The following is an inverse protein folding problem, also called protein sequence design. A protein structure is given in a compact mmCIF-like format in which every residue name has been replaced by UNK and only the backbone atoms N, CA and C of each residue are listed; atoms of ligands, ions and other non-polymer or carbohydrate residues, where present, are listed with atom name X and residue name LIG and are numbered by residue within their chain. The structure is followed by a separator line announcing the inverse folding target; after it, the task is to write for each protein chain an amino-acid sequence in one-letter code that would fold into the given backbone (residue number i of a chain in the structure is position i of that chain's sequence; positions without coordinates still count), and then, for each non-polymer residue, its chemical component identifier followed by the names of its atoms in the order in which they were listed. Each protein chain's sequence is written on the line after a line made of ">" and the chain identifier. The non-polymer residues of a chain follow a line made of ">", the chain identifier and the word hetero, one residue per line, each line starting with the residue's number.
data_IF_718609510667
#
_entry.id   IF_718609510667
#
_cell.length_a   1.000
_cell.length_b   1.000
_cell.length_c   1.000
_cell.angle_alpha   90.00
_cell.angle_beta   90.00
_cell.angle_gamma   90.00
#
_symmetry.space_group_name_H-M   'P 1'
#
loop_
_entity.id
_entity.type
_entity.pdbx_description
1 polymer ?
#
# COMPACT_ATOMS: atom_id res chain seq x y z
N UNK A 1 0.87 8.61 16.84
CA UNK A 1 1.13 8.47 16.83
C UNK A 1 0.42 7.57 16.99
N UNK A 2 1.07 7.47 17.04
CA UNK A 2 0.59 6.79 16.69
C UNK A 2 0.16 5.74 17.53
N UNK A 3 -0.21 4.89 17.68
CA UNK A 3 -0.81 4.80 18.98
C UNK A 3 0.07 3.39 18.78
N UNK A 4 0.45 2.99 18.17
CA UNK A 4 1.48 2.07 17.99
C UNK A 4 2.63 2.42 19.05
N UNK A 5 2.71 3.31 19.31
CA UNK A 5 4.01 3.72 20.11
C UNK A 5 3.65 3.75 21.33
N UNK A 6 2.41 3.59 22.11
CA UNK A 6 2.65 3.64 23.08
C UNK A 6 2.27 2.41 23.01
N UNK A 7 1.87 1.77 22.82
CA UNK A 7 1.61 0.69 24.11
C UNK A 7 2.16 -0.38 23.84
N UNK A 8 2.09 0.09 23.99
CA UNK A 8 3.11 -0.58 24.32
C UNK A 8 3.79 -1.18 24.28
N UNK A 9 3.89 -1.33 24.24
CA UNK A 9 4.96 -1.16 24.33
C UNK A 9 5.47 -2.28 24.65
N UNK A 10 6.11 -2.83 24.23
CA UNK A 10 7.03 -3.25 24.92
C UNK A 10 7.80 -4.42 24.54
N UNK A 11 7.33 -5.53 24.61
CA UNK A 11 7.79 -6.50 24.36
C UNK A 11 7.67 -6.90 23.23
N UNK A 12 6.62 -6.74 23.03
CA UNK A 12 5.88 -6.82 21.46
C UNK A 12 6.22 -5.34 20.51
N UNK A 13 6.58 -4.32 21.73
CA UNK A 13 6.86 -3.40 20.46
C UNK A 13 8.24 -3.11 20.27
N UNK A 14 9.10 -3.97 20.78
CA UNK A 14 10.01 -4.32 19.51
C UNK A 14 10.56 -4.44 18.07
N UNK A 15 9.51 -6.02 17.89
CA UNK A 15 9.55 -5.72 16.59
C UNK A 15 8.89 -4.91 15.83
N UNK A 16 7.73 -4.29 16.30
CA UNK A 16 6.99 -3.15 15.77
C UNK A 16 7.18 -1.90 15.68
N UNK A 17 8.17 -1.53 16.87
CA UNK A 17 8.69 -0.59 16.83
C UNK A 17 9.82 -0.60 15.16
N UNK A 18 10.54 -1.86 15.00
CA UNK A 18 11.53 -1.56 13.94
C UNK A 18 10.93 -1.90 12.81
N UNK A 19 9.61 -2.35 12.39
CA UNK A 19 8.24 -2.26 11.42
C UNK A 19 8.45 -0.73 11.21
N UNK A 20 7.75 0.10 12.37
CA UNK A 20 7.85 1.09 11.56
C UNK A 20 8.48 2.07 11.59
N UNK A 21 9.83 2.06 12.05
CA UNK A 21 11.27 2.51 11.74
C UNK A 21 11.31 2.34 9.98
N UNK A 22 11.37 1.10 9.64
CA UNK A 22 11.36 0.82 8.46
C UNK A 22 10.60 1.46 7.43
N UNK A 23 9.06 1.49 8.08
CA UNK A 23 8.06 1.97 7.32
C UNK A 23 8.59 3.46 7.04
N UNK A 24 8.90 4.39 7.85
CA UNK A 24 9.31 5.90 7.83
C UNK A 24 10.23 5.71 6.86
N UNK A 25 11.29 4.91 7.13
CA UNK A 25 12.49 5.36 6.21
C UNK A 25 12.26 5.23 4.72
N UNK A 26 11.36 3.81 4.65
CA UNK A 26 10.75 3.99 3.03
C UNK A 26 10.16 5.17 2.61
N UNK A 27 9.10 5.30 3.33
CA UNK A 27 8.02 6.26 3.42
C UNK A 27 8.91 7.85 2.96
N UNK A 28 10.16 7.91 3.46
CA UNK A 28 10.65 9.23 3.21
C UNK A 28 11.29 9.81 1.90
N UNK A 29 11.17 8.56 0.76
CA UNK A 29 11.28 8.70 -0.40
C UNK A 29 9.85 8.13 -1.12
N UNK A 30 8.90 8.39 -0.77
CA UNK A 30 7.98 8.48 -1.42
C UNK A 30 6.90 9.59 -2.06
N UNK A 31 7.12 10.30 -2.99
CA UNK A 31 5.89 11.13 -3.26
C UNK A 31 4.57 10.93 -3.55
N UNK A 32 4.04 11.28 -2.84
CA UNK A 32 2.62 11.25 -3.32
C UNK A 32 2.23 11.83 -4.44
N UNK A 33 1.44 11.21 -6.07
CA UNK A 33 1.46 11.66 -6.59
C UNK A 33 -0.35 11.54 -7.05
N UNK A 34 -1.02 10.59 -6.45
CA UNK A 34 -2.81 10.93 -6.84
C UNK A 34 -3.74 9.94 -5.71
N UNK A 35 -4.46 10.14 -5.64
CA UNK A 35 -5.50 8.76 -4.92
C UNK A 35 -5.89 7.92 -5.52
N UNK A 36 -6.19 6.72 -4.75
CA UNK A 36 -6.75 5.67 -5.44
C UNK A 36 -8.00 5.85 -6.03
N UNK A 37 -8.38 5.69 -7.12
CA UNK A 37 -10.56 5.50 -7.20
C UNK A 37 -10.98 3.92 -6.66
N UNK A 38 -10.58 4.03 -6.06
CA UNK A 38 -11.64 2.74 -5.24
C UNK A 38 -13.04 2.66 -5.81
N UNK A 39 -13.69 1.68 -5.80
CA UNK A 39 -14.90 1.72 -6.27
C UNK A 39 -16.09 2.09 -5.26
N UNK A 40 -15.61 1.36 -4.32
CA UNK A 40 -16.77 1.69 -2.99
C UNK A 40 -16.26 2.93 -2.04
N UNK A 41 -17.22 3.12 -1.26
CA UNK A 41 -16.61 4.33 -0.27
C UNK A 41 -15.83 4.11 1.01
N UNK A 42 -15.50 2.67 1.36
CA UNK A 42 -15.14 2.28 2.06
C UNK A 42 -13.83 1.60 2.43
N UNK A 43 -13.11 2.13 0.77
CA UNK A 43 -11.83 1.50 0.34
C UNK A 43 -11.05 2.93 0.10
N UNK A 44 -9.97 2.92 0.78
CA UNK A 44 -8.83 4.15 0.48
C UNK A 44 -7.53 3.79 -0.39
N UNK A 45 -6.90 4.62 -0.43
CA UNK A 45 -5.61 4.36 -1.05
C UNK A 45 -4.83 5.65 -1.56
N UNK A 46 -3.63 5.86 -1.67
CA UNK A 46 -2.89 6.67 -2.28
C UNK A 46 -1.85 5.96 -2.84
N UNK A 47 -1.42 6.58 -4.20
CA UNK A 47 -0.59 6.15 -4.84
C UNK A 47 0.96 7.06 -5.11
N UNK A 48 1.95 6.43 -5.15
CA UNK A 48 3.19 7.04 -4.77
C UNK A 48 4.43 6.97 -5.69
N UNK A 49 5.14 7.25 -5.83
CA UNK A 49 6.67 7.13 -6.89
C UNK A 49 7.39 7.10 -5.91
N UNK A 50 8.35 6.19 -5.41
CA UNK A 50 9.36 5.68 -5.32
C UNK A 50 10.40 6.42 -5.62
N UNK A 51 11.23 7.59 -5.14
CA UNK A 51 12.00 8.32 -5.51
C UNK A 51 13.86 7.30 -5.19
N UNK A 52 13.64 6.44 -4.83
CA UNK A 52 14.56 5.76 -4.68
C UNK A 52 15.02 4.94 -5.88
N UNK A 53 13.62 4.28 -6.31
CA UNK A 53 14.03 3.31 -7.65
C UNK A 53 13.11 4.17 -8.36
N UNK A 54 13.70 5.10 -8.82
CA UNK A 54 13.50 5.49 -10.37
C UNK A 54 11.40 5.95 -10.62
N UNK A 55 11.26 6.48 -9.57
CA UNK A 55 9.91 6.51 -9.46
C UNK A 55 8.56 5.53 -9.91
N UNK A 56 9.49 4.10 -9.37
CA UNK A 56 8.27 3.01 -9.07
C UNK A 56 7.38 3.52 -8.49
N UNK A 57 6.17 2.99 -8.85
CA UNK A 57 4.95 3.45 -7.96
C UNK A 57 4.95 2.29 -6.85
N UNK A 58 4.07 2.62 -6.16
CA UNK A 58 3.70 2.23 -4.54
C UNK A 58 2.56 2.73 -4.11
N UNK A 59 1.41 1.63 -4.43
CA UNK A 59 0.01 1.98 -3.01
C UNK A 59 -0.21 1.53 -2.14
N UNK A 60 -0.58 2.85 -1.62
CA UNK A 60 -1.39 2.37 0.23
C UNK A 60 -2.56 2.28 -0.21
N UNK A 61 -2.86 0.88 0.71
CA UNK A 61 -4.41 0.46 0.40
C UNK A 61 -4.95 0.09 1.66
N UNK A 62 -6.08 0.57 2.20
CA UNK A 62 -7.22 -0.18 3.28
C UNK A 62 -8.51 0.05 3.70
N UNK A 63 -8.91 -0.61 4.02
CA UNK A 63 -10.52 -0.86 3.66
C UNK A 63 -10.90 -0.34 5.41
N UNK A 64 -12.34 1.01 5.40
CA UNK A 64 -12.49 1.25 6.92
C UNK A 64 -14.23 0.34 6.89
N UNK A 65 -13.73 -1.10 6.80
CA UNK A 65 -15.24 -2.23 6.89
C UNK A 65 -14.88 -3.17 7.08
N UNK A 66 -15.47 -4.49 7.09
CA UNK A 66 -14.95 -5.48 6.85
C UNK A 66 -13.91 -5.92 6.20
N UNK A 67 -13.23 -6.96 6.36
CA UNK A 67 -11.86 -7.59 5.17
C UNK A 67 -12.43 -7.97 3.81
N UNK A 68 -11.70 -7.40 2.49
CA UNK A 68 -12.19 -7.94 1.53
C UNK A 68 -11.15 -7.40 0.53
N UNK A 69 -11.09 -8.56 -0.70
CA UNK A 69 -10.31 -8.79 -1.16
C UNK A 69 -10.68 -7.23 -2.51
N UNK A 70 -9.57 -6.60 -2.43
CA UNK A 70 -9.60 -5.94 -3.82
C UNK A 70 -9.17 -6.27 -4.88
N UNK A 71 -9.77 -5.44 -6.22
CA UNK A 71 -9.31 -6.58 -7.30
C UNK A 71 -8.71 -5.33 -8.45
N UNK A 72 -7.90 -5.32 -8.63
CA UNK A 72 -7.03 -4.69 -9.52
C UNK A 72 -6.03 -5.14 -11.14
N UNK A 73 -6.92 -4.74 -11.81
CA UNK A 73 -6.71 -5.43 -12.98
C UNK A 73 -5.55 -5.16 -13.59
N UNK A 74 -4.38 -5.93 -13.95
CA UNK A 74 -3.22 -5.91 -14.50
C UNK A 74 -2.74 -6.15 -16.09
N UNK A 75 -1.98 -5.61 -16.38
CA UNK A 75 -2.01 -6.48 -17.85
C UNK A 75 -0.35 -5.88 -18.11
N UNK A 76 0.58 -4.93 -17.08
CA UNK A 76 1.82 -4.93 -17.54
C UNK A 76 2.61 -5.23 -16.38
N UNK A 77 2.04 -5.75 -15.24
CA UNK A 77 2.70 -5.83 -13.64
C UNK A 77 2.85 -7.47 -13.54
N UNK A 78 3.88 -7.83 -13.75
CA UNK A 78 4.45 -9.55 -13.01
C UNK A 78 3.82 -9.72 -11.54
N UNK A 79 4.92 -9.22 -11.37
CA UNK A 79 4.63 -9.72 -9.46
C UNK A 79 4.61 -8.55 -8.64
N UNK A 80 3.48 -8.54 -7.36
CA UNK A 80 3.09 -8.08 -6.87
C UNK A 80 3.81 -8.15 -5.49
N UNK A 81 4.21 -7.28 -4.48
CA UNK A 81 4.22 -7.27 -2.78
C UNK A 81 3.96 -6.46 -1.91
N UNK A 82 3.16 -7.28 -0.73
CA UNK A 82 2.29 -6.10 -0.01
C UNK A 82 3.50 -6.21 1.21
N UNK A 83 3.39 -5.11 2.13
CA UNK A 83 3.94 -5.41 3.32
C UNK A 83 2.89 -4.42 4.05
N UNK A 84 2.65 -5.52 5.37
CA UNK A 84 1.90 -4.98 6.08
C UNK A 84 2.23 -3.97 7.08
N UNK A 85 1.38 -3.51 8.32
CA UNK A 85 2.28 -2.31 9.34
C UNK A 85 3.21 -3.01 10.39
N UNK A 86 2.92 -4.42 10.27
CA UNK A 86 4.45 -4.51 10.99
C UNK A 86 6.00 -5.81 10.02
N UNK A 87 5.27 -4.65 9.20
CA UNK A 87 6.73 -5.32 8.17
C UNK A 87 6.91 -6.50 7.73
N UNK A 88 5.70 -6.90 7.79
CA UNK A 88 5.53 -8.75 7.18
C UNK A 88 5.09 -8.46 6.14
N UNK A 89 5.87 -9.41 4.85
CA UNK A 89 6.16 -9.41 3.39
C UNK A 89 4.88 -10.56 3.19
N UNK A 90 4.23 -9.99 2.24
CA UNK A 90 2.60 -10.78 1.95
C UNK A 90 2.52 -10.83 0.26
N UNK A 91 2.84 -11.79 -0.50
CA UNK A 91 2.98 -12.17 -1.98
C UNK A 91 1.64 -11.73 -2.50
N UNK A 92 1.45 -10.44 -3.00
CA UNK A 92 -0.13 -10.93 -3.50
C UNK A 92 -0.36 -11.56 -5.07
N UNK A 93 -1.03 -12.36 -5.45
CA UNK A 93 -1.29 -13.27 -6.17
C UNK A 93 -1.93 -12.30 -7.27
N UNK A 94 -1.52 -12.66 -8.44
CA UNK A 94 -1.76 -12.40 -9.84
C UNK A 94 -2.86 -13.29 -10.74
N UNK A 95 -4.25 -13.65 -10.59
CA UNK A 95 -4.75 -14.47 -11.16
C UNK A 95 -5.42 -13.99 -12.32
N UNK A 96 -5.48 -14.57 -13.69
CA UNK A 96 -6.18 -13.96 -14.91
C UNK A 96 -6.46 -12.50 -15.01
N UNK A 97 -5.00 -12.18 -14.55
CA UNK A 97 -5.27 -11.05 -15.11
C UNK A 97 -5.54 -9.97 -13.67
N UNK A 98 -5.79 -10.39 -12.80
CA UNK A 98 -6.06 -9.52 -11.75
C UNK A 98 -5.31 -9.71 -10.44
N UNK A 99 -5.08 -8.44 -9.74
CA UNK A 99 -4.25 -8.68 -8.99
C UNK A 99 -5.48 -8.92 -7.79
N UNK A 100 -4.96 -9.48 -6.21
CA UNK A 100 -6.05 -9.91 -5.21
C UNK A 100 -5.31 -9.20 -4.14
N UNK A 101 -5.53 -7.98 -3.83
CA UNK A 101 -5.05 -7.35 -2.82
C UNK A 101 -5.95 -7.38 -0.94
N UNK A 102 -5.44 -8.53 -0.43
CA UNK A 102 -6.33 -7.99 1.19
C UNK A 102 -5.91 -7.36 2.24
N UNK A 103 -7.61 -6.51 1.93
CA UNK A 103 -7.76 -5.51 2.25
C UNK A 103 -8.25 -5.81 3.94
N UNK A 104 -7.72 -4.69 5.15
CA UNK A 104 -8.55 -4.87 6.27
C UNK A 104 -8.35 -3.45 6.51
N UNK A 105 -8.57 -2.82 8.05
CA UNK A 105 -8.68 -1.94 8.64
C UNK A 105 -7.06 -1.32 8.69
N UNK A 106 -6.29 -2.44 8.22
CA UNK A 106 -4.89 -1.74 8.26
C UNK A 106 -3.92 -1.21 7.28
N UNK A 107 -3.34 -0.56 7.32
CA UNK A 107 -2.67 -0.34 5.80
C UNK A 107 -1.83 -1.19 5.43
N UNK A 108 -2.31 -1.74 3.81
CA UNK A 108 -1.48 -2.66 2.99
C UNK A 108 -0.60 -1.66 2.36
N UNK A 109 0.81 -1.60 2.22
CA UNK A 109 1.58 -1.02 1.20
C UNK A 109 2.43 -1.69 0.33
N UNK A 110 1.61 -1.79 -1.36
CA UNK A 110 1.87 -2.52 -2.52
C UNK A 110 2.97 -1.91 -3.31
N UNK A 111 4.11 -2.73 -3.52
CA UNK A 111 4.95 -2.34 -4.29
C UNK A 111 5.00 -3.56 -5.63
N UNK A 112 5.84 -2.99 -6.98
CA UNK A 112 5.42 -3.99 -8.34
C UNK A 112 4.89 -3.52 -9.33
N UNK A 113 3.82 -2.91 -8.68
CA UNK A 113 2.98 -2.23 -9.77
C UNK A 113 3.47 -1.83 -11.38
N UNK A 114 3.28 -2.28 -12.65
CA UNK A 114 3.91 -1.21 -13.73
C UNK A 114 2.95 -0.13 -13.37
N UNK A 115 3.01 1.45 -13.79
CA UNK A 115 2.89 2.13 -14.27
C UNK A 115 2.02 2.66 -14.76
N UNK A 116 2.16 2.04 -16.10
CA UNK A 116 0.99 1.91 -17.07
C UNK A 116 -0.54 1.06 -16.58
N UNK A 117 -0.73 -0.10 -15.20
CA UNK A 117 -1.28 -0.91 -15.05
C UNK A 117 -2.25 0.28 -14.11
N UNK A 118 -1.46 1.00 -13.10
CA UNK A 118 -2.06 2.14 -12.34
C UNK A 118 -2.63 4.06 -12.91
N UNK A 119 -2.13 4.12 -14.29
CA UNK A 119 -2.31 5.34 -14.39
C UNK A 119 -3.87 5.60 -14.82
N UNK A 120 -4.68 4.96 -14.99
CA UNK A 120 -6.40 5.31 -14.70
C UNK A 120 -7.36 4.67 -13.74
N UNK A 121 -6.45 4.87 -12.77
CA UNK A 121 -6.75 4.21 -11.33
C UNK A 121 -6.46 5.04 -10.22
N UNK A 122 -6.06 6.52 -10.28
CA UNK A 122 -5.82 7.51 -9.24
C UNK A 122 -6.16 8.52 -9.88
N UNK A 123 -6.74 9.80 -9.20
CA UNK A 123 -6.75 11.23 -8.94
C UNK A 123 -5.32 11.72 -8.80
N UNK A 124 -5.13 12.55 -10.16
CA UNK A 124 -3.86 13.35 -10.00
C UNK A 124 -3.98 14.16 -8.68
N UNK A 125 -2.98 14.31 -7.93
CA UNK A 125 -2.62 15.21 -6.65
C UNK A 125 -3.35 16.53 -7.22
N UNK A 126 -2.97 17.04 -8.04
CA UNK A 126 -2.97 18.60 -8.94
C UNK A 126 -4.44 18.83 -8.55
N UNK A 127 -5.61 17.99 -8.33
CA UNK A 127 -6.95 17.78 -8.80
C UNK A 127 -7.75 17.35 -7.68
N UNK A 128 -7.35 17.52 -6.34
CA UNK A 128 -7.97 16.98 -5.15
C UNK A 128 -7.07 17.55 -3.63
#
# INVERSE_FOLDING_TARGET
>A
GFGILRYNTMLTVKPAAVAFANMVNNYRYLKPIGKYLAKDRKTYGFIYENEKESGAPVLSIWREADEKEELIPVKYTKSLTGVDIFGRTIEIPIIDGMAHLPLSMSVLTVSGFDMDDLKNLYEPKEQY
#
